data_IF_916698787857
#
_entry.id   IF_916698787857
#
_cell.length_a   1.000
_cell.length_b   1.000
_cell.length_c   1.000
_cell.angle_alpha   90.00
_cell.angle_beta   90.00
_cell.angle_gamma   90.00
#
_symmetry.space_group_name_H-M   'P 1'
#
loop_
_entity.id
_entity.type
_entity.pdbx_description
1 polymer ?
#
# COMPACT_ATOMS: atom_id res chain seq x y z
N UNK A 1 22.28 -24.05 -46.66
CA UNK A 1 20.94 -24.02 -45.81
C UNK A 1 21.58 -23.35 -44.74
N UNK A 2 21.41 -22.75 -44.48
CA UNK A 2 21.52 -21.76 -42.96
C UNK A 2 21.00 -22.28 -41.59
N UNK A 3 20.88 -23.29 -40.78
CA UNK A 3 20.41 -23.55 -39.56
C UNK A 3 19.79 -22.68 -38.47
N UNK A 4 19.32 -21.69 -38.72
CA UNK A 4 18.71 -20.73 -37.97
C UNK A 4 18.36 -20.86 -36.42
N UNK A 5 18.72 -20.60 -35.58
CA UNK A 5 19.39 -20.72 -34.18
C UNK A 5 17.82 -20.73 -33.60
N UNK A 6 17.46 -22.02 -32.58
CA UNK A 6 16.69 -22.24 -32.02
C UNK A 6 15.81 -20.82 -30.80
N UNK A 7 15.20 -20.55 -31.11
CA UNK A 7 14.50 -19.60 -29.90
C UNK A 7 14.63 -20.02 -28.65
N UNK A 8 14.81 -18.97 -27.47
CA UNK A 8 14.25 -19.58 -26.38
C UNK A 8 13.48 -20.49 -25.54
N UNK A 9 11.99 -20.23 -26.65
CA UNK A 9 10.82 -20.89 -25.99
C UNK A 9 10.82 -22.67 -27.01
N UNK A 10 11.47 -22.52 -27.70
CA UNK A 10 11.63 -23.47 -28.90
C UNK A 10 12.82 -24.86 -27.96
N UNK A 11 13.84 -24.21 -27.63
CA UNK A 11 15.29 -24.30 -26.69
C UNK A 11 14.26 -25.12 -25.16
N UNK A 12 13.85 -24.44 -24.76
CA UNK A 12 13.20 -24.52 -23.52
C UNK A 12 12.05 -25.78 -23.66
N UNK A 13 10.98 -25.82 -24.72
CA UNK A 13 10.23 -26.90 -24.77
C UNK A 13 10.90 -28.21 -25.07
N UNK A 14 11.88 -28.32 -25.87
CA UNK A 14 13.12 -29.40 -26.63
C UNK A 14 13.82 -29.99 -24.81
N UNK A 15 14.09 -28.97 -24.35
CA UNK A 15 14.67 -29.32 -22.69
C UNK A 15 13.32 -30.09 -21.72
N UNK A 16 12.77 -29.40 -21.60
CA UNK A 16 11.32 -29.68 -20.51
C UNK A 16 10.93 -31.32 -21.32
N UNK A 17 11.02 -31.44 -22.44
CA UNK A 17 10.10 -32.45 -23.32
C UNK A 17 11.31 -33.90 -22.68
N UNK A 18 12.87 -33.42 -23.23
CA UNK A 18 13.98 -33.94 -23.29
C UNK A 18 14.29 -34.55 -21.32
N UNK A 19 13.71 -34.00 -20.69
CA UNK A 19 13.53 -34.07 -18.83
C UNK A 19 12.34 -34.54 -18.94
N UNK A 20 11.75 -35.20 -19.26
CA UNK A 20 10.26 -36.10 -18.97
C UNK A 20 9.23 -34.83 -18.82
N UNK A 21 9.53 -33.72 -18.10
CA UNK A 21 8.55 -32.90 -17.55
C UNK A 21 7.57 -32.53 -18.60
N UNK A 22 5.90 -32.59 -17.78
CA UNK A 22 4.94 -32.00 -18.29
C UNK A 22 5.45 -30.25 -17.86
N UNK A 23 4.56 -29.71 -18.61
CA UNK A 23 3.83 -28.06 -18.09
C UNK A 23 3.63 -28.13 -16.82
N UNK A 24 2.91 -28.88 -16.00
CA UNK A 24 2.39 -28.93 -15.04
C UNK A 24 2.97 -28.87 -13.82
N UNK A 25 4.55 -30.14 -14.35
CA UNK A 25 5.96 -30.11 -13.41
C UNK A 25 6.12 -28.70 -13.35
N UNK A 26 6.84 -28.07 -14.44
CA UNK A 26 7.71 -26.51 -14.49
C UNK A 26 6.32 -26.17 -13.52
N UNK A 27 5.35 -25.90 -13.84
CA UNK A 27 4.64 -24.74 -12.92
C UNK A 27 5.04 -24.76 -11.90
N UNK A 28 5.30 -25.93 -11.14
CA UNK A 28 6.03 -26.43 -9.74
C UNK A 28 7.07 -25.99 -9.33
N UNK A 29 7.67 -26.04 -10.60
CA UNK A 29 9.40 -25.99 -10.21
C UNK A 29 9.79 -24.80 -10.39
N UNK A 30 9.24 -24.44 -11.37
CA UNK A 30 9.45 -22.26 -11.60
C UNK A 30 8.77 -21.29 -10.90
N UNK A 31 7.55 -21.66 -10.18
CA UNK A 31 6.65 -20.59 -9.52
C UNK A 31 5.91 -19.93 -11.11
N UNK A 32 5.70 -20.48 -12.38
CA UNK A 32 4.99 -19.48 -13.39
C UNK A 32 4.33 -20.55 -13.84
N UNK A 33 2.72 -19.80 -14.16
CA UNK A 33 1.38 -20.68 -14.54
C UNK A 33 1.96 -21.57 -16.03
N UNK A 34 1.25 -22.55 -15.99
CA UNK A 34 1.10 -23.31 -17.36
C UNK A 34 0.72 -22.58 -18.26
N UNK A 35 -0.15 -21.43 -17.82
CA UNK A 35 -0.31 -20.79 -19.75
C UNK A 35 0.41 -20.12 -19.58
N UNK A 36 1.38 -19.34 -19.16
CA UNK A 36 2.62 -18.43 -19.21
C UNK A 36 3.83 -19.20 -20.38
N UNK A 37 3.76 -20.31 -19.01
CA UNK A 37 5.16 -21.23 -19.76
C UNK A 37 4.77 -21.41 -21.50
N UNK A 38 3.23 -21.94 -21.37
CA UNK A 38 3.10 -22.34 -22.47
C UNK A 38 3.07 -21.46 -23.85
N UNK A 39 2.74 -19.92 -23.41
CA UNK A 39 3.06 -19.08 -24.22
C UNK A 39 4.28 -18.62 -24.69
N UNK A 40 5.12 -18.73 -23.63
CA UNK A 40 6.42 -18.65 -24.12
C UNK A 40 7.50 -19.36 -24.90
N UNK A 41 6.80 -20.95 -24.92
CA UNK A 41 7.51 -22.13 -25.31
C UNK A 41 6.75 -22.02 -26.94
N UNK A 42 5.72 -21.32 -26.97
CA UNK A 42 5.18 -20.96 -28.48
C UNK A 42 5.70 -18.95 -29.17
N UNK A 43 6.63 -18.84 -28.43
CA UNK A 43 6.76 -17.62 -29.21
C UNK A 43 6.35 -16.36 -28.87
N UNK A 44 5.15 -16.71 -27.93
CA UNK A 44 4.23 -15.22 -27.96
C UNK A 44 4.33 -14.69 -26.58
N UNK A 45 5.02 -14.78 -26.03
CA UNK A 45 6.01 -14.06 -24.94
C UNK A 45 7.42 -14.34 -24.66
N UNK A 46 8.14 -13.49 -24.23
CA UNK A 46 9.78 -13.68 -24.04
C UNK A 46 9.60 -13.65 -22.71
N UNK A 47 10.41 -14.64 -21.47
CA UNK A 47 10.84 -14.80 -20.37
C UNK A 47 11.10 -13.85 -19.79
N UNK A 48 10.78 -13.32 -18.52
CA UNK A 48 11.44 -13.24 -17.51
C UNK A 48 13.29 -13.14 -17.36
N UNK A 49 14.25 -12.68 -16.85
CA UNK A 49 15.40 -12.83 -16.60
C UNK A 49 15.55 -14.10 -15.63
N UNK A 50 14.78 -13.59 -14.35
CA UNK A 50 14.04 -14.73 -13.35
C UNK A 50 13.76 -16.50 -13.78
N UNK A 51 12.88 -16.00 -14.96
CA UNK A 51 11.91 -16.83 -14.77
C UNK A 51 13.03 -18.19 -16.21
N UNK A 52 14.11 -17.14 -16.75
CA UNK A 52 14.80 -17.95 -17.78
C UNK A 52 16.05 -18.87 -16.80
N UNK A 53 16.42 -18.07 -15.68
CA UNK A 53 17.42 -18.64 -14.90
C UNK A 53 16.59 -19.70 -14.19
N UNK A 54 15.95 -19.94 -13.64
CA UNK A 54 14.75 -20.57 -12.81
C UNK A 54 14.78 -22.21 -13.93
N UNK A 55 14.04 -21.81 -15.19
CA UNK A 55 14.13 -22.69 -16.59
C UNK A 55 15.22 -23.38 -16.73
N UNK A 56 16.41 -22.55 -16.43
CA UNK A 56 17.76 -23.19 -16.79
C UNK A 56 18.37 -24.02 -15.79
N UNK A 57 18.40 -23.33 -14.38
CA UNK A 57 18.61 -24.45 -13.53
C UNK A 57 17.92 -25.84 -12.83
N UNK A 58 16.60 -25.45 -13.32
CA UNK A 58 15.49 -26.62 -13.08
C UNK A 58 15.70 -27.48 -14.40
N UNK A 59 16.16 -27.11 -15.59
CA UNK A 59 16.34 -28.16 -16.62
C UNK A 59 18.28 -28.46 -17.06
N UNK A 60 19.14 -28.14 -15.95
CA UNK A 60 20.03 -28.61 -16.26
C UNK A 60 20.82 -28.29 -17.84
N UNK A 61 20.59 -26.78 -17.81
CA UNK A 61 20.59 -26.46 -19.39
C UNK A 61 22.46 -25.45 -19.40
N UNK A 62 22.95 -25.63 -18.35
CA UNK A 62 24.27 -25.14 -17.96
C UNK A 62 24.55 -23.76 -18.60
N UNK A 63 23.36 -22.69 -18.79
CA UNK A 63 23.65 -21.56 -19.37
C UNK A 63 22.87 -21.25 -20.98
N UNK A 64 22.75 -22.44 -21.45
CA UNK A 64 22.10 -22.48 -22.91
C UNK A 64 20.80 -21.91 -23.18
N UNK A 65 19.77 -21.66 -22.33
CA UNK A 65 18.59 -21.17 -21.97
C UNK A 65 19.06 -19.40 -21.96
N UNK A 66 19.61 -18.99 -20.98
CA UNK A 66 20.09 -17.67 -20.83
C UNK A 66 20.90 -17.04 -22.40
N UNK A 67 21.95 -18.26 -22.47
CA UNK A 67 22.57 -17.67 -24.01
C UNK A 67 21.48 -17.44 -25.35
N UNK A 68 19.67 -17.71 -25.05
CA UNK A 68 18.95 -17.36 -26.33
C UNK A 68 18.52 -15.70 -26.13
N UNK A 69 18.67 -15.44 -24.63
CA UNK A 69 17.68 -14.30 -23.97
C UNK A 69 18.34 -13.16 -25.14
N UNK A 70 17.81 -12.12 -25.64
CA UNK A 70 17.93 -11.07 -26.63
C UNK A 70 19.09 -10.41 -25.55
N UNK A 71 20.10 -9.74 -26.60
CA UNK A 71 21.46 -9.08 -25.49
C UNK A 71 21.19 -8.04 -24.70
N UNK A 72 19.70 -7.35 -24.69
CA UNK A 72 19.51 -6.24 -23.77
C UNK A 72 18.87 -6.48 -22.69
N UNK A 73 18.24 -8.01 -22.41
CA UNK A 73 17.93 -8.74 -21.53
C UNK A 73 18.94 -9.30 -20.55
N UNK A 74 20.45 -9.29 -21.35
CA UNK A 74 21.68 -9.99 -20.65
C UNK A 74 22.39 -8.56 -20.35
N UNK A 75 22.45 -7.57 -21.11
CA UNK A 75 23.20 -6.23 -20.57
C UNK A 75 22.77 -5.75 -19.66
N UNK A 76 21.78 -6.36 -18.87
CA UNK A 76 20.84 -5.42 -17.58
C UNK A 76 21.74 -6.05 -16.08
N UNK A 77 22.67 -6.86 -16.16
CA UNK A 77 23.00 -7.54 -15.53
C UNK A 77 24.84 -7.53 -15.43
N UNK A 78 25.51 -6.99 -16.57
CA UNK A 78 26.84 -6.82 -16.74
C UNK A 78 27.16 -5.34 -15.59
N UNK A 79 26.23 -4.50 -15.55
CA UNK A 79 26.16 -3.52 -14.49
C UNK A 79 26.73 -3.71 -13.29
N UNK A 80 27.88 -3.64 -12.98
CA UNK A 80 28.15 -3.78 -11.32
C UNK A 80 27.03 -2.76 -10.31
N UNK A 81 26.19 -3.23 -9.77
CA UNK A 81 25.57 -2.66 -8.44
C UNK A 81 26.14 -1.48 -7.96
N UNK A 82 26.06 -0.12 -8.74
CA UNK A 82 26.81 0.89 -8.03
C UNK A 82 25.52 1.17 -6.84
N UNK A 83 25.75 1.54 -5.69
CA UNK A 83 25.35 2.05 -4.89
C UNK A 83 25.72 3.23 -4.82
N UNK A 84 24.71 3.79 -6.29
CA UNK A 84 24.19 5.28 -6.47
C UNK A 84 22.90 5.20 -6.98
N UNK A 85 21.83 5.50 -5.91
CA UNK A 85 20.47 5.72 -6.75
C UNK A 85 20.52 6.64 -8.03
N UNK A 86 20.36 5.59 -9.22
CA UNK A 86 20.52 6.36 -10.49
C UNK A 86 19.13 5.94 -10.85
N UNK A 87 17.89 6.77 -10.73
CA UNK A 87 16.93 6.63 -10.77
C UNK A 87 16.49 5.87 -12.24
N UNK A 88 15.72 4.57 -12.06
CA UNK A 88 15.27 4.01 -12.87
C UNK A 88 13.90 4.84 -13.46
N UNK A 89 13.69 5.78 -14.81
CA UNK A 89 12.75 6.69 -14.88
C UNK A 89 11.77 5.38 -15.04
N UNK A 90 10.17 6.56 -14.20
CA UNK A 90 8.59 5.51 -13.51
C UNK A 90 8.21 6.20 -15.36
N UNK A 91 7.15 5.54 -15.44
CA UNK A 91 5.69 5.95 -16.10
C UNK A 91 4.62 6.07 -15.00
N UNK A 92 4.10 6.99 -15.19
CA UNK A 92 2.64 7.27 -14.62
C UNK A 92 1.69 7.02 -15.84
N UNK A 93 1.10 5.64 -16.42
CA UNK A 93 0.17 5.88 -17.15
C UNK A 93 -1.42 6.03 -16.40
N UNK A 94 -1.52 7.14 -17.07
CA UNK A 94 -3.52 7.53 -16.55
C UNK A 94 -4.48 7.28 -17.84
N UNK A 95 -4.81 6.15 -17.83
CA UNK A 95 -5.85 5.43 -18.48
C UNK A 95 -6.75 6.85 -18.66
N UNK A 96 -7.93 6.68 -19.84
CA UNK A 96 -9.03 7.26 -20.05
C UNK A 96 -10.38 7.50 -18.95
N UNK A 97 -10.18 6.33 -18.04
CA UNK A 97 -11.20 5.29 -17.18
C UNK A 97 -10.67 6.14 -16.04
N UNK A 98 -9.39 6.70 -15.54
CA UNK A 98 -8.98 7.47 -14.63
C UNK A 98 -8.03 5.97 -14.21
N UNK A 99 -7.93 4.47 -14.17
CA UNK A 99 -6.77 4.01 -13.99
C UNK A 99 -5.79 4.47 -14.00
N UNK A 100 -4.25 4.20 -12.76
CA UNK A 100 -3.43 4.54 -13.19
C UNK A 100 -2.36 3.41 -13.01
N UNK A 101 -1.51 3.39 -13.93
CA UNK A 101 -0.74 2.10 -13.88
C UNK A 101 0.72 2.67 -13.74
N UNK A 102 1.37 2.27 -12.69
CA UNK A 102 3.15 2.41 -12.72
C UNK A 102 4.25 1.72 -12.99
N UNK A 103 4.76 1.91 -14.02
CA UNK A 103 5.66 0.89 -14.78
C UNK A 103 6.92 1.33 -14.30
N UNK A 104 7.85 0.84 -13.97
CA UNK A 104 9.43 0.93 -14.49
C UNK A 104 9.44 0.82 -15.91
N UNK A 105 9.83 2.44 -16.51
CA UNK A 105 9.66 2.38 -18.00
C UNK A 105 11.34 1.49 -18.54
N UNK A 106 11.22 1.07 -19.50
CA UNK A 106 12.23 1.32 -19.96
C UNK A 106 12.35 2.38 -21.31
N UNK A 107 13.18 2.73 -21.47
CA UNK A 107 13.66 4.08 -22.36
C UNK A 107 12.61 3.67 -23.76
N UNK A 108 13.20 2.68 -24.20
CA UNK A 108 13.21 1.95 -25.39
C UNK A 108 11.90 1.54 -25.67
N UNK A 109 10.72 0.91 -24.43
CA UNK A 109 9.09 0.84 -24.36
C UNK A 109 8.25 1.98 -25.03
N UNK A 110 9.18 3.22 -24.90
CA UNK A 110 8.15 4.55 -24.89
C UNK A 110 8.17 4.61 -25.98
N UNK A 111 8.78 4.19 -27.44
CA UNK A 111 8.89 4.82 -28.80
C UNK A 111 8.18 4.31 -29.48
N UNK A 112 7.27 2.84 -29.21
CA UNK A 112 6.54 1.73 -29.79
C UNK A 112 5.24 2.92 -29.11
N UNK A 113 4.65 3.87 -29.78
CA UNK A 113 3.38 4.13 -29.84
C UNK A 113 2.39 3.68 -29.95
N UNK A 114 1.41 3.11 -29.07
CA UNK A 114 0.20 2.56 -29.01
C UNK A 114 -1.03 2.22 -27.87
N UNK A 115 -1.08 3.52 -27.26
CA UNK A 115 -1.81 4.17 -26.06
C UNK A 115 -1.94 5.25 -25.87
N UNK A 116 -3.43 5.68 -26.06
CA UNK A 116 -3.71 7.23 -25.56
C UNK A 116 -3.66 7.18 -24.09
N UNK A 117 -2.40 7.81 -23.42
CA UNK A 117 -2.04 7.32 -22.25
C UNK A 117 -1.24 9.09 -22.40
N UNK A 118 -1.21 9.48 -21.42
CA UNK A 118 -0.71 10.84 -21.36
C UNK A 118 0.67 10.42 -20.19
N UNK A 119 1.86 10.10 -20.96
CA UNK A 119 2.76 9.54 -20.30
C UNK A 119 3.38 11.00 -19.55
N UNK A 120 3.24 11.41 -18.47
CA UNK A 120 4.26 12.43 -17.98
C UNK A 120 5.71 11.73 -17.66
N UNK A 121 6.61 12.11 -18.76
CA UNK A 121 7.94 12.16 -18.63
C UNK A 121 8.65 13.56 -17.95
N UNK A 122 8.48 12.80 -16.51
CA UNK A 122 9.74 13.95 -15.40
C UNK A 122 11.45 13.15 -16.15
N UNK A 123 11.21 13.37 -16.85
CA UNK A 123 13.02 13.52 -17.03
C UNK A 123 13.17 14.83 -16.87
N UNK A 124 14.37 15.13 -16.08
CA UNK A 124 15.11 16.66 -15.32
C UNK A 124 15.98 16.58 -16.54
N UNK A 125 15.65 17.39 -17.89
CA UNK A 125 16.56 17.30 -18.72
C UNK A 125 17.74 18.06 -18.45
N UNK A 126 19.19 17.26 -18.59
CA UNK A 126 20.59 17.66 -18.16
C UNK A 126 20.92 19.20 -18.83
N UNK A 127 20.51 20.64 -18.34
CA UNK A 127 20.64 21.96 -19.28
C UNK A 127 19.92 22.54 -18.44
N UNK A 128 18.77 22.46 -17.58
CA UNK A 128 17.92 23.56 -16.59
C UNK A 128 18.62 23.58 -15.51
N UNK A 129 19.66 23.65 -15.74
CA UNK A 129 20.06 23.81 -14.24
C UNK A 129 19.95 25.44 -14.03
N UNK A 130 19.38 26.01 -13.66
CA UNK A 130 18.48 27.16 -12.74
C UNK A 130 18.38 26.33 -11.59
N UNK A 131 19.49 26.47 -10.78
CA UNK A 131 19.66 26.18 -9.36
C UNK A 131 18.31 26.34 -8.75
N UNK A 132 17.58 25.18 -8.87
CA UNK A 132 16.06 25.35 -7.26
C UNK A 132 16.81 25.39 -6.62
N UNK A 133 16.16 26.60 -5.53
CA UNK A 133 16.54 26.78 -3.76
C UNK A 133 15.91 25.35 -3.42
N UNK A 134 16.68 24.61 -2.73
CA UNK A 134 15.61 23.28 -1.87
C UNK A 134 15.10 24.26 -0.72
N UNK A 135 15.74 25.35 -0.01
CA UNK A 135 15.56 26.22 0.98
C UNK A 135 14.19 26.74 0.73
N UNK A 136 13.96 27.41 -0.99
CA UNK A 136 12.54 27.67 -0.75
C UNK A 136 12.04 26.65 -1.19
N UNK A 137 11.77 25.82 -2.31
CA UNK A 137 10.95 24.68 -2.02
C UNK A 137 10.59 23.86 -1.22
N UNK A 138 11.21 23.17 -0.11
CA UNK A 138 11.08 22.37 0.65
C UNK A 138 9.69 23.17 1.65
N UNK A 139 9.63 24.04 2.24
CA UNK A 139 8.44 24.59 2.90
C UNK A 139 7.34 24.71 2.59
N UNK A 140 7.58 24.82 0.92
CA UNK A 140 5.93 24.69 -0.15
C UNK A 140 5.68 23.19 -0.22
N UNK A 141 6.42 21.99 -0.20
CA UNK A 141 6.13 20.87 -0.50
C UNK A 141 6.32 21.04 0.79
N UNK A 142 6.05 20.87 2.09
CA UNK A 142 5.36 20.30 3.39
C UNK A 142 3.96 20.94 3.31
N UNK A 143 3.55 21.85 2.73
CA UNK A 143 2.51 22.76 2.60
C UNK A 143 1.52 21.87 2.06
N UNK A 144 1.86 21.38 0.73
CA UNK A 144 1.52 20.67 -0.13
C UNK A 144 0.87 19.13 -0.07
N UNK A 145 2.09 18.69 1.24
CA UNK A 145 1.64 17.26 1.34
C UNK A 145 0.31 17.34 2.57
N UNK A 146 0.44 18.36 3.04
CA UNK A 146 -0.38 18.51 4.42
C UNK A 146 -1.81 18.69 3.61
N UNK A 147 -1.99 19.51 2.50
CA UNK A 147 -2.98 19.94 1.94
C UNK A 147 -3.94 18.69 1.12
N UNK A 148 -2.75 17.76 0.74
CA UNK A 148 -2.36 16.33 0.40
C UNK A 148 -3.36 15.26 1.29
N UNK A 149 -2.88 15.17 2.27
CA UNK A 149 -4.04 14.50 3.34
C UNK A 149 -5.18 15.03 3.94
N UNK A 150 -5.63 16.06 3.74
CA UNK A 150 -6.44 17.04 3.61
C UNK A 150 -7.74 16.44 2.99
N UNK A 151 -7.01 16.87 1.42
CA UNK A 151 -7.63 16.44 0.88
C UNK A 151 -8.22 14.96 0.37
N UNK A 152 -7.26 13.95 1.27
CA UNK A 152 -7.48 12.62 1.22
C UNK A 152 -8.46 12.18 2.29
N UNK A 153 -8.53 13.17 3.15
CA UNK A 153 -10.17 12.78 4.18
C UNK A 153 -11.50 13.19 3.13
N UNK A 154 -11.20 13.84 2.50
CA UNK A 154 -12.92 14.44 1.58
C UNK A 154 -12.55 13.91 0.12
N UNK A 155 -12.28 13.72 -0.73
CA UNK A 155 -11.90 12.73 -1.40
C UNK A 155 -12.03 11.42 -1.87
N UNK A 156 -12.08 10.68 -2.51
CA UNK A 156 -11.33 9.45 -3.47
C UNK A 156 -10.01 9.21 -4.04
N UNK A 157 -9.21 8.15 -3.93
CA UNK A 157 -7.86 7.97 -3.93
C UNK A 157 -7.54 8.55 -5.54
N UNK A 158 -8.34 8.32 -6.46
CA UNK A 158 -8.19 8.56 -7.87
C UNK A 158 -7.70 10.01 -7.56
N UNK A 159 -8.34 10.56 -7.05
CA UNK A 159 -7.65 12.27 -7.13
C UNK A 159 -6.22 12.28 -6.52
N UNK A 160 -6.10 11.77 -5.15
CA UNK A 160 -4.90 12.28 -4.22
C UNK A 160 -4.01 11.57 -5.09
N UNK A 161 -3.71 10.20 -5.46
CA UNK A 161 -2.62 9.40 -6.11
C UNK A 161 -2.27 9.99 -7.11
N UNK A 162 -2.38 10.56 -8.13
CA UNK A 162 -1.96 11.30 -9.56
C UNK A 162 -0.97 12.21 -8.94
N UNK A 163 -1.73 13.54 -7.90
CA UNK A 163 -1.25 14.66 -7.13
C UNK A 163 0.68 14.10 -6.31
N UNK A 164 -0.03 12.91 -5.32
CA UNK A 164 0.68 12.91 -4.59
C UNK A 164 2.35 11.67 -4.85
N UNK A 165 1.92 11.11 -5.91
CA UNK A 165 3.05 10.11 -6.88
C UNK A 165 4.07 10.91 -7.80
N UNK A 166 3.16 12.30 -8.46
CA UNK A 166 3.72 13.59 -9.20
C UNK A 166 4.87 14.68 -8.29
N UNK A 167 4.32 14.60 -6.97
CA UNK A 167 5.01 15.33 -5.93
C UNK A 167 6.41 14.56 -5.38
N UNK A 168 6.27 13.48 -5.05
CA UNK A 168 7.20 12.23 -4.88
C UNK A 168 7.97 12.15 -5.86
N UNK A 169 7.79 12.33 -7.02
CA UNK A 169 8.68 12.01 -8.47
C UNK A 169 9.56 13.97 -8.64
N UNK A 170 8.99 14.52 -8.60
CA UNK A 170 9.82 16.18 -8.54
C UNK A 170 10.40 16.31 -7.62
N UNK A 171 10.11 16.09 -5.24
CA UNK A 171 11.12 15.50 -4.68
C UNK A 171 11.97 14.67 -4.89
N UNK A 172 12.41 13.89 -5.51
CA UNK A 172 13.64 13.07 -6.12
C UNK A 172 14.10 13.67 -7.41
N UNK A 173 13.35 14.44 -8.15
CA UNK A 173 14.41 15.07 -8.99
C UNK A 173 15.25 16.32 -8.20
N UNK A 174 14.51 16.97 -7.30
CA UNK A 174 15.46 18.10 -6.53
C UNK A 174 16.45 17.50 -5.62
N UNK A 175 15.98 16.64 -5.56
CA UNK A 175 16.99 15.80 -4.54
C UNK A 175 18.44 15.28 -5.07
N UNK A 176 18.46 15.10 -6.71
CA UNK A 176 19.25 14.64 -7.91
C UNK A 176 20.32 16.00 -7.28
N UNK A 177 19.69 17.26 -7.22
CA UNK A 177 20.42 18.41 -7.81
C UNK A 177 21.11 18.90 -7.19
N UNK A 178 20.77 18.65 -5.37
CA UNK A 178 20.65 18.99 -3.71
C UNK A 178 22.07 18.80 -3.69
N UNK A 179 22.83 20.06 -2.76
CA UNK A 179 23.55 19.35 -1.53
C UNK A 179 23.84 18.09 -0.50
N UNK A 180 24.53 17.67 -0.05
CA UNK A 180 24.02 16.47 0.46
C UNK A 180 22.91 16.43 2.21
N UNK A 181 22.65 17.97 2.58
CA UNK A 181 21.94 18.11 3.69
C UNK A 181 20.63 18.48 3.39
N UNK A 182 21.13 19.32 1.67
CA UNK A 182 19.52 19.77 1.32
C UNK A 182 19.01 18.81 0.87
N UNK A 183 19.85 17.76 0.04
CA UNK A 183 19.11 16.24 -0.42
C UNK A 183 18.90 15.13 0.42
N UNK A 184 19.38 15.43 1.79
CA UNK A 184 18.65 14.23 3.05
C UNK A 184 17.49 14.80 3.49
N UNK A 185 17.34 16.23 3.54
CA UNK A 185 15.66 16.57 4.03
C UNK A 185 14.73 16.50 2.89
N UNK A 186 14.91 16.92 1.68
CA UNK A 186 14.13 16.00 0.20
C UNK A 186 14.08 15.32 0.56
N UNK A 187 14.51 14.02 0.47
CA UNK A 187 14.37 12.70 0.25
C UNK A 187 13.97 12.29 1.74
N UNK A 188 13.84 12.58 3.02
CA UNK A 188 12.80 12.66 3.69
C UNK A 188 11.29 12.44 3.72
N UNK A 189 11.19 13.93 2.72
CA UNK A 189 10.14 14.15 2.91
C UNK A 189 9.69 13.67 1.37
N UNK A 190 10.30 13.36 0.93
CA UNK A 190 9.61 12.13 -1.16
C UNK A 190 8.99 10.95 -0.09
N UNK A 191 9.75 10.38 0.99
CA UNK A 191 9.51 9.66 1.89
C UNK A 191 8.06 9.44 2.61
N UNK A 192 7.24 10.68 2.84
CA UNK A 192 6.70 10.71 3.07
C UNK A 192 5.47 10.81 2.07
N UNK A 193 5.75 10.95 0.92
CA UNK A 193 4.95 11.26 -0.23
C UNK A 193 5.31 10.17 -0.73
N UNK A 194 6.06 9.40 -0.81
CA UNK A 194 5.51 7.89 -1.14
C UNK A 194 5.03 6.63 -0.46
N UNK A 195 5.07 6.97 1.19
CA UNK A 195 4.17 6.42 1.80
C UNK A 195 2.78 6.57 2.35
N UNK A 196 2.15 7.96 2.01
CA UNK A 196 1.18 8.42 1.87
C UNK A 196 0.35 7.78 0.82
N UNK A 197 0.97 8.12 -0.84
CA UNK A 197 0.52 7.45 -2.06
C UNK A 197 0.33 5.98 -1.94
N UNK A 198 1.20 4.96 -1.11
CA UNK A 198 1.09 4.10 -0.34
C UNK A 198 -0.27 3.49 -0.07
N UNK A 199 -0.75 4.14 1.09
CA UNK A 199 -1.74 4.20 1.71
C UNK A 199 -2.93 4.80 0.60
N UNK A 200 -2.83 5.13 -0.12
CA UNK A 200 -4.09 5.97 -0.71
C UNK A 200 -4.42 4.78 -1.72
N UNK A 201 -3.20 3.80 -2.55
CA UNK A 201 -3.10 3.05 -2.53
C UNK A 201 -4.05 1.57 -2.42
N UNK A 202 -3.68 1.56 -0.90
CA UNK A 202 -4.57 0.39 -0.03
C UNK A 202 -6.22 1.04 0.21
N UNK A 203 -6.54 2.66 0.04
CA UNK A 203 -7.78 3.16 0.05
C UNK A 203 -8.56 2.73 -1.22
N UNK A 204 -7.15 2.89 -2.08
CA UNK A 204 -8.04 2.48 -3.64
C UNK A 204 -8.15 0.71 -4.02
N UNK A 205 -7.71 0.00 -3.04
CA UNK A 205 -8.16 -1.55 -2.82
C UNK A 205 -6.67 -2.48 -3.96
N UNK A 206 -5.93 -1.26 -4.29
CA UNK A 206 -4.85 -2.09 -4.84
C UNK A 206 -3.54 -2.42 -3.73
N UNK A 207 -3.64 -3.34 -3.36
CA UNK A 207 -2.91 -3.72 -2.55
C UNK A 207 -1.10 -3.84 -2.67
N UNK A 208 -1.48 -4.60 -4.55
CA UNK A 208 0.05 -4.89 -5.30
C UNK A 208 0.95 -3.57 -5.20
N UNK A 209 0.00 -2.13 -5.48
CA UNK A 209 0.40 -0.43 -5.96
C UNK A 209 0.93 -0.02 -4.38
N UNK A 210 -0.01 -0.58 -3.30
CA UNK A 210 0.10 -0.16 -1.88
C UNK A 210 1.73 -0.44 -1.00
N UNK A 211 1.70 -1.99 -1.29
CA UNK A 211 3.22 -2.83 -1.23
C UNK A 211 4.20 -2.19 -1.78
N UNK A 212 4.11 -1.66 -3.05
CA UNK A 212 5.04 -1.71 -3.94
C UNK A 212 5.28 0.21 -3.28
N UNK A 213 5.04 0.85 -3.61
CA UNK A 213 4.90 2.40 -2.81
C UNK A 213 5.48 2.28 -1.67
N UNK A 214 4.99 1.62 -0.49
CA UNK A 214 5.28 1.38 1.26
C UNK A 214 7.34 1.04 0.67
N UNK A 215 7.38 -0.07 0.10
CA UNK A 215 8.74 -0.39 -0.09
C UNK A 215 9.77 0.61 -0.98
N UNK A 216 9.23 1.61 -1.97
CA UNK A 216 9.71 3.24 -2.25
C UNK A 216 10.12 3.56 -0.77
N UNK A 217 9.21 4.27 -0.47
CA UNK A 217 9.20 4.75 0.97
C UNK A 217 10.14 4.47 1.87
N UNK A 218 9.98 3.13 1.78
CA UNK A 218 11.77 2.51 2.95
C UNK A 218 12.89 2.65 2.12
N UNK A 219 12.94 2.76 1.05
CA UNK A 219 13.99 2.84 0.15
C UNK A 219 15.37 4.03 0.12
N UNK A 220 13.93 5.25 -0.01
CA UNK A 220 13.96 6.68 0.21
C UNK A 220 14.22 7.16 1.58
N UNK A 221 13.68 6.29 2.57
CA UNK A 221 14.19 6.40 3.91
C UNK A 221 15.79 5.91 4.61
N UNK A 222 16.19 4.77 3.77
CA UNK A 222 16.92 4.11 3.94
C UNK A 222 18.45 5.33 3.38
N UNK A 223 17.96 5.96 1.86
CA UNK A 223 18.71 6.54 1.20
C UNK A 223 19.21 8.21 2.10
N UNK A 224 18.62 8.41 2.83
CA UNK A 224 18.80 9.62 4.17
C UNK A 224 18.99 9.32 5.20
N UNK A 225 18.91 7.93 5.64
CA UNK A 225 19.23 7.53 7.31
C UNK A 225 17.96 7.78 7.88
N UNK A 226 16.97 8.24 7.60
CA UNK A 226 15.56 8.31 8.16
C UNK A 226 15.26 7.13 8.69
N UNK A 227 15.78 7.11 10.00
CA UNK A 227 15.44 5.28 10.82
C UNK A 227 13.93 5.25 11.26
N UNK A 228 13.11 6.22 11.36
CA UNK A 228 11.56 6.68 12.13
C UNK A 228 11.25 6.02 10.87
N UNK A 229 11.00 7.03 9.80
CA UNK A 229 10.40 6.49 8.42
C UNK A 229 10.49 5.32 8.03
N UNK A 230 11.54 4.67 8.29
CA UNK A 230 12.29 3.36 7.83
C UNK A 230 11.19 1.89 9.00
N UNK A 231 11.27 2.46 10.19
CA UNK A 231 10.41 1.79 11.36
C UNK A 231 8.72 2.05 10.39
N UNK A 232 8.34 2.81 10.45
CA UNK A 232 6.87 3.34 10.16
C UNK A 232 6.74 2.41 8.81
N UNK A 233 7.86 2.06 8.19
CA UNK A 233 6.92 1.54 6.41
C UNK A 233 6.88 -0.05 7.14
N UNK A 234 7.77 -0.45 8.33
CA UNK A 234 7.51 -1.66 9.07
C UNK A 234 5.69 -1.75 9.18
N UNK A 235 5.43 -0.51 9.87
CA UNK A 235 4.21 -0.73 10.32
C UNK A 235 2.79 -0.58 9.27
N UNK A 236 3.45 0.07 8.07
CA UNK A 236 2.32 0.06 6.65
C UNK A 236 2.39 -1.50 6.13
N UNK A 237 3.50 -2.12 6.01
CA UNK A 237 3.68 -3.57 5.59
C UNK A 237 2.59 -4.14 6.79
N UNK A 238 2.40 -4.44 8.16
CA UNK A 238 2.12 -4.59 9.11
C UNK A 238 -0.01 -4.33 9.16
N UNK A 239 -0.06 -3.18 8.69
CA UNK A 239 -1.40 -2.95 8.64
C UNK A 239 -1.99 -3.75 6.90
N UNK A 240 -1.14 -4.06 5.86
CA UNK A 240 -1.40 -4.68 4.77
C UNK A 240 -1.63 -6.19 5.62
N UNK A 241 -0.66 -6.53 5.94
CA UNK A 241 -1.26 -7.89 6.61
C UNK A 241 -2.32 -8.36 7.16
N UNK A 242 -2.74 -6.93 7.90
CA UNK A 242 -3.66 -7.13 9.43
C UNK A 242 -4.90 -7.44 8.33
N UNK A 243 -5.20 -6.21 7.24
CA UNK A 243 -6.20 -5.86 5.93
C UNK A 243 -6.94 -7.44 5.29
N UNK A 244 -5.29 -8.55 5.11
CA UNK A 244 -5.13 -9.39 4.66
C UNK A 244 -5.67 -10.57 5.34
N UNK A 245 -5.84 -10.64 6.67
CA UNK A 245 -5.86 -11.08 7.84
C UNK A 245 -5.21 -12.25 8.37
N UNK A 246 -3.87 -11.98 7.97
CA UNK A 246 -2.14 -12.28 8.17
C UNK A 246 -1.71 -12.12 9.94
N UNK A 247 -2.40 -12.14 11.17
CA UNK A 247 -2.47 -12.33 12.35
C UNK A 247 -1.05 -11.80 12.36
N UNK A 248 -0.02 -13.18 12.40
CA UNK A 248 1.27 -13.45 12.50
C UNK A 248 2.33 -12.83 12.03
N UNK A 249 2.10 -12.28 10.28
CA UNK A 249 2.67 -11.16 9.98
C UNK A 249 2.50 -9.74 10.57
N UNK A 250 1.71 -9.67 10.61
CA UNK A 250 1.29 -7.85 11.60
C UNK A 250 1.89 -8.15 13.26
N UNK A 251 2.09 -9.36 13.66
CA UNK A 251 2.76 -8.74 15.05
C UNK A 251 4.39 -8.67 14.52
N UNK A 252 4.81 -9.98 13.82
CA UNK A 252 5.79 -9.65 13.51
C UNK A 252 6.44 -8.65 12.98
N UNK A 253 6.19 -7.95 12.19
CA UNK A 253 6.41 -6.83 11.52
C UNK A 253 5.55 -5.48 12.60
N UNK A 254 5.00 -5.77 13.43
CA UNK A 254 4.90 -4.24 14.67
C UNK A 254 6.06 -4.53 15.15
N UNK A 255 6.39 -5.92 15.72
CA UNK A 255 7.53 -5.40 17.02
C UNK A 255 8.90 -5.26 15.85
N UNK A 256 8.64 -5.72 15.09
CA UNK A 256 10.16 -5.12 14.56
C UNK A 256 10.51 -3.87 14.25
N UNK A 257 9.37 -3.16 13.83
CA UNK A 257 8.99 -1.70 14.04
C UNK A 257 9.12 -1.04 15.39
N UNK A 258 8.61 -1.52 16.19
CA UNK A 258 8.82 -0.83 17.59
C UNK A 258 10.46 -1.51 18.34
N UNK A 259 10.94 -2.25 17.91
CA UNK A 259 12.36 -2.34 17.75
C UNK A 259 13.74 -1.53 17.26
N UNK A 260 12.89 -1.08 15.93
CA UNK A 260 13.92 -0.40 15.22
C UNK A 260 13.24 1.54 15.41
N UNK A 261 12.25 1.89 15.70
CA UNK A 261 11.60 2.76 16.20
C UNK A 261 12.46 3.65 17.19
N UNK A 262 13.33 5.14 17.02
CA UNK A 262 13.62 5.29 18.37
C UNK A 262 12.43 6.53 19.13
N UNK A 263 11.71 7.23 17.81
CA UNK A 263 10.74 8.12 18.50
C UNK A 263 9.61 7.58 19.43
N UNK A 264 8.90 7.88 20.29
CA UNK A 264 7.61 7.37 20.93
C UNK A 264 6.70 7.33 20.29
N UNK A 265 6.14 7.63 19.39
CA UNK A 265 5.22 8.16 18.33
C UNK A 265 5.15 6.50 17.65
N UNK A 266 5.91 6.44 16.92
CA UNK A 266 6.44 5.12 16.06
C UNK A 266 6.17 3.98 16.57
N UNK A 267 6.77 4.13 18.14
CA UNK A 267 6.55 3.06 18.86
C UNK A 267 5.19 2.53 19.49
N UNK A 268 4.50 3.62 19.75
CA UNK A 268 3.23 3.89 20.04
C UNK A 268 2.29 3.14 19.07
N UNK A 269 2.64 3.16 18.05
CA UNK A 269 2.14 3.05 17.06
C UNK A 269 1.95 1.31 16.52
N UNK A 270 3.35 0.82 16.57
CA UNK A 270 3.64 -0.12 17.01
C UNK A 270 2.63 -1.26 18.14
N UNK A 271 2.76 -0.79 19.20
CA UNK A 271 2.59 -1.33 19.90
C UNK A 271 0.70 -1.25 20.02
N UNK A 272 0.38 -0.88 18.88
CA UNK A 272 -1.22 -0.58 18.67
C UNK A 272 -1.23 -1.71 18.08
N UNK A 273 -0.50 -1.52 16.51
CA UNK A 273 -0.10 -2.74 15.28
C UNK A 273 -0.44 -4.28 15.84
N UNK A 274 0.72 -4.21 17.14
CA UNK A 274 0.87 -5.38 17.34
C UNK A 274 -0.67 -6.28 18.11
N UNK A 275 -1.05 -5.22 19.37
CA UNK A 275 -2.43 -5.24 20.05
C UNK A 275 -3.71 -5.71 18.25
N UNK A 276 -3.51 -5.45 17.74
CA UNK A 276 -4.21 -5.58 16.53
C UNK A 276 -4.03 -7.16 16.15
N UNK A 277 -2.93 -7.68 15.85
CA UNK A 277 -2.69 -8.29 15.21
C UNK A 277 -2.97 -9.89 16.48
N UNK A 278 -2.92 -9.32 17.57
CA UNK A 278 -2.78 -10.68 18.83
C UNK A 278 -4.53 -10.58 19.48
N UNK A 279 -5.69 -9.24 18.64
CA UNK A 279 -6.71 -9.68 18.83
C UNK A 279 -7.49 -10.48 17.65
N UNK A 280 -6.92 -10.78 16.68
CA UNK A 280 -7.01 -11.45 15.64
C UNK A 280 -6.99 -12.72 15.40
N UNK A 281 -5.48 -12.95 16.41
CA UNK A 281 -5.19 -14.21 16.78
C UNK A 281 -6.17 -14.84 18.44
N UNK A 282 -7.70 -14.47 18.68
CA UNK A 282 -7.78 -14.42 19.79
C UNK A 282 -7.03 -14.40 21.06
N UNK A 283 -5.94 -13.83 21.23
CA UNK A 283 -4.67 -14.03 22.26
C UNK A 283 -5.38 -12.28 23.22
N UNK A 284 -6.41 -12.56 23.63
CA UNK A 284 -6.32 -11.32 25.11
C UNK A 284 -5.44 -10.90 25.68
N UNK A 285 -4.84 -11.87 26.52
CA UNK A 285 -3.83 -11.10 27.49
C UNK A 285 -2.75 -10.28 26.27
N UNK A 286 -1.76 -11.15 25.59
CA UNK A 286 -1.08 -10.35 24.40
C UNK A 286 -1.72 -8.56 24.48
N UNK A 287 -2.66 -9.05 23.46
CA UNK A 287 -3.67 -8.11 22.89
C UNK A 287 -3.64 -6.97 23.97
N UNK A 288 -4.05 -6.91 25.08
CA UNK A 288 -4.17 -5.88 26.26
C UNK A 288 -2.91 -5.94 26.65
N UNK A 289 -1.77 -6.11 27.03
CA UNK A 289 -0.33 -5.63 27.43
C UNK A 289 -0.21 -5.10 26.14
N UNK A 290 -0.11 -4.91 24.88
CA UNK A 290 0.18 -3.94 23.97
C UNK A 290 -0.40 -3.00 23.54
N UNK A 291 -1.98 -2.85 24.16
CA UNK A 291 -2.66 -1.74 24.18
C UNK A 291 -2.29 -1.00 25.77
N UNK A 292 -1.76 -1.28 26.91
CA UNK A 292 -1.47 -0.93 27.81
C UNK A 292 0.27 -0.18 28.04
N UNK A 293 0.86 -0.84 26.53
CA UNK A 293 2.30 -0.25 26.55
C UNK A 293 2.17 1.03 25.36
N UNK A 294 1.02 0.79 24.65
CA UNK A 294 0.66 1.37 23.74
C UNK A 294 0.13 3.07 24.23
N UNK A 295 -0.65 3.12 25.07
CA UNK A 295 -1.15 4.44 26.59
C UNK A 295 0.18 4.57 26.81
N UNK A 296 0.83 3.80 27.70
CA UNK A 296 2.09 4.58 28.68
C UNK A 296 3.06 5.24 27.42
N UNK A 297 3.14 5.22 26.24
CA UNK A 297 3.90 5.88 25.25
C UNK A 297 3.15 7.01 25.08
N UNK A 298 1.88 7.41 24.82
CA UNK A 298 1.17 7.97 24.88
C UNK A 298 1.62 9.30 25.92
N UNK A 299 1.41 8.77 26.81
CA UNK A 299 1.63 9.45 28.22
C UNK A 299 2.63 10.10 28.26
N UNK A 300 4.22 9.34 28.11
CA UNK A 300 5.34 9.45 27.85
C UNK A 300 5.32 10.97 26.77
N UNK A 301 5.13 10.69 25.78
CA UNK A 301 4.96 11.80 24.52
C UNK A 301 4.48 12.85 25.03
N UNK A 302 3.34 13.06 25.43
CA UNK A 302 2.76 14.59 26.31
C UNK A 302 3.92 15.16 27.19
N UNK A 303 4.81 14.58 27.66
CA UNK A 303 5.91 15.29 28.62
C UNK A 303 7.11 15.71 27.94
N UNK A 304 7.39 15.27 26.14
CA UNK A 304 8.12 15.18 25.32
C UNK A 304 7.86 16.62 24.38
N UNK A 305 8.49 17.70 24.30
CA UNK A 305 8.18 18.43 22.70
C UNK A 305 8.91 17.72 21.72
N UNK A 306 8.24 17.28 20.93
CA UNK A 306 9.11 16.08 19.59
C UNK A 306 8.63 17.16 18.24
N UNK A 307 9.81 17.85 17.99
CA UNK A 307 9.59 18.88 16.68
C UNK A 307 9.38 18.06 15.27
N UNK A 308 9.80 16.41 15.52
CA UNK A 308 9.82 15.97 14.33
C UNK A 308 8.21 15.74 14.16
N UNK A 309 7.66 15.77 12.58
CA UNK A 309 6.48 15.62 11.92
C UNK A 309 6.03 14.79 12.05
N UNK A 310 4.73 15.03 12.71
CA UNK A 310 3.83 13.45 13.37
C UNK A 310 3.61 12.12 12.73
N UNK A 311 4.07 11.45 12.35
CA UNK A 311 3.76 9.68 11.39
C UNK A 311 2.63 9.13 11.55
N UNK A 312 2.11 9.00 10.25
CA UNK A 312 0.48 8.04 10.86
C UNK A 312 -0.45 9.27 10.64
N UNK A 313 -1.93 8.70 11.44
CA UNK A 313 -3.16 9.73 11.34
C UNK A 313 -3.02 11.17 12.18
N UNK A 314 -3.30 12.22 11.65
CA UNK A 314 -3.15 13.44 12.54
C UNK A 314 -4.56 13.70 12.98
N UNK A 315 -6.06 13.55 11.84
CA UNK A 315 -7.21 13.77 11.88
C UNK A 315 -7.92 13.18 13.15
N UNK A 316 -7.15 12.41 14.01
CA UNK A 316 -7.74 11.74 15.02
C UNK A 316 -7.06 11.88 16.43
N UNK A 317 -8.13 12.87 17.34
CA UNK A 317 -7.62 13.48 18.46
C UNK A 317 -7.03 12.20 19.95
N UNK A 318 -7.76 11.34 19.79
CA UNK A 318 -7.28 9.67 20.09
C UNK A 318 -7.40 8.74 19.68
N UNK A 319 -6.30 8.29 18.73
CA UNK A 319 -6.19 6.88 17.99
C UNK A 319 -6.74 5.81 18.26
N UNK A 320 -5.41 5.90 20.21
CA UNK A 320 -5.11 4.94 20.65
C UNK A 320 -7.00 4.16 21.17
N UNK A 321 -7.41 5.31 21.45
CA UNK A 321 -9.09 4.52 21.82
C UNK A 321 -10.16 4.09 20.41
N UNK A 322 -9.89 4.66 19.37
CA UNK A 322 -10.25 3.59 18.26
C UNK A 322 -9.51 2.39 17.68
N UNK A 323 -8.36 2.46 18.18
CA UNK A 323 -7.54 0.69 17.76
C UNK A 323 -8.09 -0.04 19.20
N UNK A 324 -8.18 0.39 20.34
CA UNK A 324 -8.61 -0.12 21.62
C UNK A 324 -9.89 -0.75 21.49
N UNK A 325 -10.46 -0.31 20.85
CA UNK A 325 -12.45 -0.47 20.84
C UNK A 325 -12.11 -1.50 19.19
N UNK A 326 -11.07 -1.56 18.64
CA UNK A 326 -11.45 -2.65 17.33
C UNK A 326 -11.21 -3.59 17.41
N UNK A 327 -9.88 -3.89 18.98
CA UNK A 327 -9.06 -4.16 19.45
C UNK A 327 -10.52 -5.24 20.19
N UNK A 328 -11.32 -5.06 21.09
CA UNK A 328 -12.23 -5.18 21.89
C UNK A 328 -12.95 -5.96 21.54
N UNK A 329 -13.81 -5.19 20.03
CA UNK A 329 -14.54 -5.62 19.12
C UNK A 329 -14.12 -7.32 18.73
N UNK A 330 -12.84 -7.79 18.10
CA UNK A 330 -12.26 -8.77 17.80
C UNK A 330 -12.29 -10.03 18.61
N UNK A 331 -12.17 -9.50 20.30
CA UNK A 331 -11.97 -9.80 21.30
C UNK A 331 -13.42 -10.62 21.65
N UNK A 332 -14.94 -9.85 20.96
CA UNK A 332 -16.13 -10.32 21.83
C UNK A 332 -16.50 -9.32 22.49
N UNK A 333 -15.89 -8.69 22.91
CA UNK A 333 -16.17 -7.46 23.87
C UNK A 333 -16.91 -6.12 23.17
N UNK A 334 -17.81 -6.30 22.12
CA UNK A 334 -18.70 -5.52 21.61
C UNK A 334 -19.22 -3.97 22.60
N UNK A 335 -19.79 -4.60 23.44
CA UNK A 335 -20.54 -3.30 24.69
C UNK A 335 -19.28 -2.33 24.92
N UNK A 336 -18.31 -3.03 25.30
CA UNK A 336 -17.33 -2.07 25.69
C UNK A 336 -16.33 -1.27 24.52
N UNK A 337 -16.54 -2.13 23.64
CA UNK A 337 -16.13 -1.63 21.44
C UNK A 337 -16.86 -0.25 21.88
N UNK A 338 -18.51 -0.82 21.69
CA UNK A 338 -19.68 0.78 21.91
C UNK A 338 -19.04 2.16 22.18
N UNK A 339 -18.89 1.67 23.61
CA UNK A 339 -19.10 2.78 24.60
C UNK A 339 -17.47 3.76 24.47
N UNK A 340 -16.50 2.97 23.96
CA UNK A 340 -15.20 4.19 23.22
C UNK A 340 -15.06 4.81 21.79
N UNK A 341 -15.98 3.73 21.07
CA UNK A 341 -16.25 4.66 19.55
C UNK A 341 -17.36 5.57 19.76
N UNK A 342 -18.36 5.27 20.66
CA UNK A 342 -19.67 6.35 20.74
C UNK A 342 -18.88 7.50 21.07
N UNK A 343 -17.99 7.37 22.39
CA UNK A 343 -16.95 8.65 22.68
C UNK A 343 -16.22 9.29 22.18
N UNK A 344 -15.46 8.60 20.95
CA UNK A 344 -14.50 9.12 20.45
C UNK A 344 -15.20 9.74 18.91
N UNK A 345 -16.44 9.47 18.43
CA UNK A 345 -17.36 9.79 17.11
C UNK A 345 -17.11 11.40 17.05
N UNK A 346 -17.76 11.85 18.07
CA UNK A 346 -18.08 13.33 18.31
C UNK A 346 -16.63 14.11 18.23
N UNK A 347 -15.66 13.68 18.36
CA UNK A 347 -14.15 14.42 19.07
C UNK A 347 -13.63 14.39 16.88
N UNK A 348 -14.50 13.65 15.78
CA UNK A 348 -14.03 13.23 14.60
C UNK A 348 -14.26 14.73 13.73
N UNK A 349 -12.98 15.12 12.99
CA UNK A 349 -13.74 16.58 12.85
C UNK A 349 -14.54 16.51 11.35
N UNK A 350 -15.39 17.26 11.52
CA UNK A 350 -16.57 17.13 10.24
C UNK A 350 -15.99 16.85 8.71
N UNK A 351 -14.81 17.64 8.60
CA UNK A 351 -14.17 17.79 7.31
C UNK A 351 -13.72 16.27 6.39
N UNK A 352 -13.39 15.67 8.52
CA UNK A 352 -12.59 14.18 8.12
C UNK A 352 -13.85 13.06 7.84
N UNK A 353 -14.10 12.81 6.88
CA UNK A 353 -15.20 12.35 6.53
C UNK A 353 -14.57 10.78 6.39
N UNK A 354 -13.04 10.22 5.58
CA UNK A 354 -12.65 9.39 5.37
C UNK A 354 -12.68 8.38 7.13
N UNK A 355 -12.33 9.30 8.29
CA UNK A 355 -11.80 8.94 9.23
C UNK A 355 -13.59 8.61 9.62
N UNK A 356 -14.39 9.49 9.38
CA UNK A 356 -15.35 9.38 10.32
C UNK A 356 -16.62 8.14 9.62
N UNK A 357 -16.15 8.01 7.98
CA UNK A 357 -16.79 6.37 7.30
C UNK A 357 -16.08 5.32 8.44
N UNK A 358 -14.67 5.50 8.32
CA UNK A 358 -14.19 3.84 9.19
C UNK A 358 -14.65 3.78 10.50
N UNK A 359 -14.24 4.74 10.95
CA UNK A 359 -14.73 4.93 12.30
C UNK A 359 -16.29 4.33 12.77
N UNK A 360 -16.95 5.06 11.84
CA UNK A 360 -18.86 4.78 12.31
C UNK A 360 -18.84 3.11 11.37
N UNK A 361 -18.25 2.87 10.61
CA UNK A 361 -18.62 1.55 10.23
C UNK A 361 -17.97 0.65 11.43
N UNK A 362 -17.12 0.97 11.61
CA UNK A 362 -16.38 -0.19 13.14
C UNK A 362 -17.52 0.36 14.25
N UNK A 363 -18.13 0.84 14.39
CA UNK A 363 -19.09 1.13 15.18
C UNK A 363 -20.57 1.10 15.15
N UNK A 364 -20.95 0.69 13.73
CA UNK A 364 -21.82 0.15 13.17
C UNK A 364 -21.73 -1.06 13.40
N UNK A 365 -20.35 -2.10 12.87
CA UNK A 365 -19.68 -3.52 13.90
C UNK A 365 -20.64 -4.02 14.86
N UNK A 366 -19.90 -2.83 15.69
CA UNK A 366 -19.59 -3.51 17.01
C UNK A 366 -21.42 -3.32 17.83
N UNK A 367 -21.77 -2.07 17.66
CA UNK A 367 -23.77 -1.98 17.37
C UNK A 367 -24.13 -3.69 17.32
N UNK A 368 -23.81 -3.82 16.20
CA UNK A 368 -24.60 -4.94 15.41
C UNK A 368 -24.55 -6.69 15.96
N UNK A 369 -22.96 -6.77 16.73
CA UNK A 369 -22.86 -7.64 17.29
C UNK A 369 -22.85 -7.39 19.38
N UNK A 370 -23.74 -6.07 19.67
CA UNK A 370 -23.78 -5.92 20.50
C UNK A 370 -25.53 -5.69 20.45
N UNK A 371 -26.40 -6.53 19.53
CA UNK A 371 -27.41 -6.86 19.52
C UNK A 371 -28.53 -5.18 18.84
N UNK A 372 -27.74 -4.24 18.90
CA UNK A 372 -28.16 -2.57 19.23
C UNK A 372 -28.45 -2.23 17.88
N UNK A 373 -29.15 -3.30 16.93
CA UNK A 373 -29.63 -3.19 15.58
C UNK A 373 -29.93 -1.96 14.87
N UNK A 374 -31.16 -1.13 15.53
CA UNK A 374 -31.60 -0.01 15.19
C UNK A 374 -30.25 0.82 15.21
N UNK A 375 -29.31 1.30 15.84
CA UNK A 375 -28.73 2.18 15.91
C UNK A 375 -27.57 1.46 14.62
N UNK A 376 -27.26 0.60 14.94
CA UNK A 376 -26.61 0.36 13.86
C UNK A 376 -26.58 0.49 11.83
N UNK A 377 -28.21 0.22 11.78
CA UNK A 377 -28.46 0.31 10.94
C UNK A 377 -28.47 2.35 10.79
N UNK A 378 -28.17 3.22 11.78
CA UNK A 378 -28.66 3.92 11.91
C UNK A 378 -27.05 5.29 11.50
N UNK A 379 -26.00 4.15 11.85
CA UNK A 379 -25.04 4.62 11.78
C UNK A 379 -24.42 4.23 10.19
N UNK A 380 -25.15 2.82 10.11
CA UNK A 380 -24.00 2.75 8.70
C UNK A 380 -25.29 3.56 7.24
N UNK A 381 -25.96 4.24 7.26
CA UNK A 381 -26.66 5.13 6.88
C UNK A 381 -25.98 5.96 6.47
N UNK A 382 -25.24 6.96 7.77
CA UNK A 382 -24.19 7.72 7.53
C UNK A 382 -22.82 7.45 6.63
N UNK A 383 -22.34 6.11 7.10
CA UNK A 383 -21.09 5.66 6.61
C UNK A 383 -21.03 5.67 4.93
N UNK A 384 -22.18 5.22 4.73
CA UNK A 384 -22.81 4.64 3.44
C UNK A 384 -22.66 5.95 2.13
N UNK A 385 -23.00 6.82 2.85
CA UNK A 385 -23.30 8.51 2.19
C UNK A 385 -21.65 8.72 2.23
N UNK A 386 -21.12 8.56 3.53
CA UNK A 386 -19.42 9.37 3.62
C UNK A 386 -18.43 8.35 2.31
N UNK A 387 -18.70 6.95 2.36
CA UNK A 387 -17.67 6.25 1.35
C UNK A 387 -18.24 6.48 0.16
N UNK A 388 -19.52 7.14 -0.44
CA UNK A 388 -20.04 7.29 -1.68
C UNK A 388 -19.05 8.46 -2.04
N UNK A 389 -17.90 9.36 -1.75
CA UNK A 389 -17.31 10.72 -1.12
C UNK A 389 -15.74 10.14 -1.47
N UNK A 390 -15.51 9.10 -0.01
CA UNK A 390 -14.24 8.98 -0.28
C UNK A 390 -13.67 7.76 -0.99
N UNK A 391 -14.57 7.36 -1.46
CA UNK A 391 -14.27 5.83 -2.28
C UNK A 391 -13.29 4.55 -1.56
N UNK A 392 -13.35 4.87 -0.46
CA UNK A 392 -12.66 4.06 0.95
C UNK A 392 -13.02 2.30 0.57
N UNK A 393 -12.01 1.81 -0.29
CA UNK A 393 -11.76 0.26 0.00
C UNK A 393 -12.04 -0.24 1.07
N UNK A 394 -11.01 -0.23 2.24
CA UNK A 394 -10.81 0.16 3.53
C UNK A 394 -12.29 -0.52 4.16
N UNK A 395 -13.08 0.93 4.23
CA UNK A 395 -14.58 1.34 4.60
C UNK A 395 -15.42 0.07 4.10
N UNK A 396 -15.05 -0.09 2.59
CA UNK A 396 -15.95 -1.12 2.28
C UNK A 396 -15.92 -2.63 2.78
N UNK A 397 -14.83 -2.88 3.06
CA UNK A 397 -14.48 -4.19 3.79
C UNK A 397 -15.53 -4.45 4.96
N UNK A 398 -15.36 -3.34 5.55
CA UNK A 398 -16.04 -3.29 7.01
C UNK A 398 -17.83 -3.26 6.54
N UNK A 399 -18.03 -2.30 5.83
CA UNK A 399 -19.47 -2.41 5.35
C UNK A 399 -19.72 -3.70 4.93
N UNK A 400 -19.33 -4.46 3.87
CA UNK A 400 -19.43 -5.78 3.52
C UNK A 400 -19.64 -7.08 5.07
N UNK A 401 -18.37 -6.81 5.92
CA UNK A 401 -18.64 -7.71 7.00
C UNK A 401 -19.88 -7.30 7.73
N UNK A 402 -20.52 -6.01 8.06
CA UNK A 402 -21.68 -5.77 8.27
C UNK A 402 -22.24 -6.31 7.46
N UNK A 403 -22.54 -5.59 6.44
CA UNK A 403 -23.74 -6.62 5.61
C UNK A 403 -23.98 -7.97 5.90
N UNK A 404 -22.78 -8.95 6.01
CA UNK A 404 -23.08 -10.44 6.46
C UNK A 404 -23.68 -10.48 7.77
N UNK A 405 -23.32 -9.36 8.67
CA UNK A 405 -23.64 -9.76 10.18
C UNK A 405 -25.19 -9.51 10.08
N UNK A 406 -25.54 -8.35 9.84
CA UNK A 406 -27.06 -8.28 9.42
C UNK A 406 -27.98 -9.09 8.95
N UNK A 407 -27.21 -9.81 7.60
CA UNK A 407 -27.91 -10.68 6.92
C UNK A 407 -28.99 -11.78 7.64
N UNK A 408 -28.29 -12.63 8.97
CA UNK A 408 -29.11 -13.07 9.72
C UNK A 408 -30.77 -12.69 10.38
N UNK A 409 -30.65 -11.25 10.13
CA UNK A 409 -31.49 -10.32 10.62
C UNK A 409 -32.41 -9.01 10.02
N UNK A 410 -32.75 -10.20 8.64
CA UNK A 410 -33.55 -9.71 7.29
C UNK A 410 -34.74 -9.20 7.54
N UNK A 411 -35.62 -9.77 8.31
CA UNK A 411 -36.69 -9.36 8.70
C UNK A 411 -36.78 -8.18 9.73
N UNK A 412 -35.79 -7.81 10.11
CA UNK A 412 -36.20 -6.31 11.08
C UNK A 412 -36.26 -4.92 10.40
N UNK A 413 -36.83 -4.64 9.99
CA UNK A 413 -37.34 -3.25 9.51
C UNK A 413 -36.11 -2.56 9.07
N UNK A 414 -35.43 -1.81 9.81
CA UNK A 414 -34.19 -1.29 9.74
C UNK A 414 -33.18 -2.17 8.35
N UNK A 415 -32.56 -2.83 9.44
CA UNK A 415 -31.98 -4.16 8.09
C UNK A 415 -32.70 -4.20 6.96
N UNK A 416 -33.82 -4.62 6.34
CA UNK A 416 -34.28 -4.57 5.45
C UNK A 416 -34.24 -3.36 4.61
N UNK A 417 -34.06 -2.02 5.12
CA UNK A 417 -34.31 -0.46 4.65
C UNK A 417 -33.03 -0.25 4.00
N UNK A 418 -32.17 -1.00 5.00
CA UNK A 418 -30.30 -0.69 5.02
C UNK A 418 -29.72 -1.75 4.31
N UNK A 419 -30.24 -2.46 3.60
CA UNK A 419 -29.44 -3.92 2.87
C UNK A 419 -29.26 -3.09 1.82
N UNK A 420 -29.93 -2.87 0.70
CA UNK A 420 -30.10 -1.95 -0.49
C UNK A 420 -29.13 -0.73 -0.69
N UNK A 421 -28.79 -0.09 0.37
CA UNK A 421 -28.17 1.48 0.43
C UNK A 421 -26.99 0.77 0.86
N UNK A 422 -26.18 -0.33 1.66
CA UNK A 422 -25.14 -0.78 1.42
C UNK A 422 -24.49 -1.47 0.36
N UNK A 423 -25.29 -2.05 -0.12
CA UNK A 423 -24.92 -2.86 -1.81
C UNK A 423 -25.14 -1.70 -2.84
N UNK A 424 -25.47 -0.66 -2.91
CA UNK A 424 -25.56 0.33 -3.37
C UNK A 424 -24.09 1.00 -3.39
N UNK A 425 -23.45 1.30 -2.22
CA UNK A 425 -22.15 1.58 -1.70
C UNK A 425 -21.23 1.26 -2.04
N UNK A 426 -21.27 -0.40 -2.31
CA UNK A 426 -20.52 -1.45 -2.05
C UNK A 426 -19.91 -1.64 -4.06
N UNK A 427 -20.96 -1.05 -4.92
CA UNK A 427 -20.78 -0.92 -6.43
C UNK A 427 -19.77 -0.37 -6.82
N UNK A 428 -19.35 0.55 -5.61
CA UNK A 428 -18.32 1.91 -6.58
C UNK A 428 -19.13 2.41 -7.35
N UNK A 429 -18.64 3.89 -7.56
CA UNK A 429 -18.38 4.57 -8.95
C UNK A 429 -17.60 3.84 -9.67
N UNK A 430 -18.82 3.25 -10.32
CA UNK A 430 -18.31 2.79 -11.81
C UNK A 430 -18.76 4.07 -12.87
N UNK A 431 -17.76 4.12 -12.96
CA UNK A 431 -17.86 5.56 -14.33
C UNK A 431 -18.29 5.00 -15.75
N UNK A 432 -19.53 5.45 -15.12
CA UNK A 432 -20.28 5.19 -16.93
C UNK A 432 -19.95 6.33 -17.53
#
# INVERSE_FOLDING_TARGET
MSAQAPTFGEELRRRRNESGKSLTDMERLVHATRSHLSKIERGHRNPSLELARACDAKLRADGALLALLPAAARAREERPASHGGDGVPWSLCVSADGESTFTASDPEALADGHASAVVAHWAVTPGCREAVSVEASLPVFHAVFDEYRRLGQCSGPALVIPLSSTATGALRGLAHGAAPAGRAAVLRLAARFAEYTGWMWQEAGDDRAARWWTEQAAQLAASCGDHEMAAYTLLRRAELALYAGDAQTTVELAEAAGRQARGLRTRELAAQREAQGYALMGSETQCLRALDRGAGLVDAARTQTDEAPALGSTHLPDLAAFVAAWCLRELGESEAAVTLLDAGQDTIAPHALRARARHGARLALALADADEVDRACAVARSVAEDVRTTDSATVRADLRQLRSSLATRRKHPAVRDLLPVIAASLRGARTT
#
